data_IF_348078344530
#
_entry.id   IF_348078344530
#
_cell.length_a   1.000
_cell.length_b   1.000
_cell.length_c   1.000
_cell.angle_alpha   90.00
_cell.angle_beta   90.00
_cell.angle_gamma   90.00
#
_symmetry.space_group_name_H-M   'P 1'
#
loop_
_entity.id
_entity.type
_entity.pdbx_description
1 polymer ?
#
# COMPACT_ATOMS: atom_id res chain seq x y z
N UNK A 1 -17.70 13.43 -4.89
CA UNK A 1 -16.85 12.06 -5.48
C UNK A 1 -17.38 11.11 -4.60
N UNK A 2 -17.74 9.93 -5.43
CA UNK A 2 -18.16 8.85 -4.94
C UNK A 2 -17.05 8.41 -3.81
N UNK A 3 -17.05 8.28 -2.44
CA UNK A 3 -16.35 7.62 -1.92
C UNK A 3 -16.73 5.94 -2.10
N UNK A 4 -16.00 5.55 -2.86
CA UNK A 4 -16.37 4.20 -3.34
C UNK A 4 -15.92 3.24 -2.14
N UNK A 5 -16.73 2.66 -1.95
CA UNK A 5 -16.15 1.51 -0.55
C UNK A 5 -15.29 0.71 -1.01
N UNK A 6 -14.30 0.37 -0.35
CA UNK A 6 -13.26 -0.73 -0.43
C UNK A 6 -13.33 -1.52 -1.16
N UNK A 7 -14.85 -2.63 -1.41
CA UNK A 7 -15.62 -3.46 -2.26
C UNK A 7 -15.48 -3.06 -3.41
N UNK A 8 -16.06 -1.99 -3.75
CA UNK A 8 -16.40 -1.30 -4.78
C UNK A 8 -14.96 -1.26 -5.85
N UNK A 9 -14.19 -0.74 -4.99
CA UNK A 9 -12.62 -0.49 -5.40
C UNK A 9 -12.36 -1.30 -5.78
N UNK A 10 -12.37 -2.40 -5.51
CA UNK A 10 -11.17 -4.09 -5.39
C UNK A 10 -11.73 -4.49 -6.69
N UNK A 11 -13.47 -4.35 -6.84
CA UNK A 11 -13.97 -4.86 -8.13
C UNK A 11 -13.35 -4.27 -9.29
N UNK A 12 -13.80 -2.81 -9.25
CA UNK A 12 -13.17 -2.42 -10.37
C UNK A 12 -11.71 -1.91 -10.26
N UNK A 13 -10.39 -2.20 -9.51
CA UNK A 13 -9.12 -2.55 -10.08
C UNK A 13 -8.52 -4.21 -10.23
N UNK A 14 -9.99 -4.88 -9.79
CA UNK A 14 -9.55 -6.33 -10.50
C UNK A 14 -10.00 -6.40 -11.94
N UNK A 15 -11.09 -5.61 -11.97
CA UNK A 15 -11.62 -5.38 -13.84
C UNK A 15 -10.64 -4.77 -14.68
N UNK A 16 -9.89 -3.64 -14.33
CA UNK A 16 -9.13 -3.00 -14.98
C UNK A 16 -8.04 -3.92 -14.94
N UNK A 17 -6.92 -4.43 -14.07
CA UNK A 17 -5.80 -5.76 -14.02
C UNK A 17 -6.13 -6.50 -15.31
N UNK A 18 -7.45 -7.09 -15.31
CA UNK A 18 -7.69 -8.35 -16.07
C UNK A 18 -7.55 -7.87 -17.35
N UNK A 19 -8.15 -6.38 -17.75
CA UNK A 19 -8.32 -5.62 -19.01
C UNK A 19 -6.65 -5.12 -19.42
N UNK A 20 -5.76 -5.23 -18.52
CA UNK A 20 -3.91 -5.51 -19.23
C UNK A 20 -4.11 -6.23 -19.23
N UNK A 21 -3.98 -7.58 -18.38
CA UNK A 21 -3.49 -8.40 -18.63
C UNK A 21 -4.26 -9.23 -17.35
N UNK A 22 -4.38 -10.36 -17.99
CA UNK A 22 -5.86 -11.44 -17.57
C UNK A 22 -4.88 -12.45 -16.07
N UNK A 23 -5.63 -13.00 -15.35
CA UNK A 23 -5.62 -13.76 -14.27
C UNK A 23 -5.62 -13.24 -12.77
N UNK A 24 -6.12 -12.02 -12.96
CA UNK A 24 -6.00 -10.98 -11.53
C UNK A 24 -7.79 -11.52 -10.57
N UNK A 25 -7.52 -12.40 -10.05
CA UNK A 25 -8.36 -12.24 -8.94
C UNK A 25 -8.99 -11.99 -7.58
N UNK A 26 -10.07 -12.27 -6.74
CA UNK A 26 -10.43 -11.90 -5.55
C UNK A 26 -9.43 -13.09 -4.92
N UNK A 27 -8.64 -12.85 -3.87
CA UNK A 27 -7.78 -13.21 -3.19
C UNK A 27 -8.41 -14.32 -1.65
N UNK A 28 -9.63 -13.37 -1.37
CA UNK A 28 -10.64 -13.66 -0.35
C UNK A 28 -11.68 -14.75 -1.30
N UNK A 29 -12.04 -14.76 -2.45
CA UNK A 29 -13.11 -15.69 -2.56
C UNK A 29 -13.26 -17.01 -2.38
N UNK A 30 -12.32 -17.63 -1.94
CA UNK A 30 -11.68 -18.76 -1.64
C UNK A 30 -12.35 -19.24 -0.05
N UNK A 31 -13.45 -19.30 0.07
CA UNK A 31 -14.10 -19.45 1.19
C UNK A 31 -14.15 -20.91 1.97
N UNK A 32 -12.99 -21.93 0.99
CA UNK A 32 -12.88 -23.16 1.57
C UNK A 32 -11.79 -22.88 2.88
N UNK A 33 -10.52 -21.94 3.04
CA UNK A 33 -10.14 -21.56 4.16
C UNK A 33 -9.89 -20.24 4.35
N UNK A 34 -11.00 -20.25 5.20
CA UNK A 34 -12.00 -19.17 6.32
C UNK A 34 -10.54 -19.01 7.42
N UNK A 35 -9.75 -20.38 7.79
CA UNK A 35 -8.87 -19.53 8.73
C UNK A 35 -7.67 -18.97 7.93
N UNK A 36 -7.10 -18.73 6.87
CA UNK A 36 -5.95 -18.21 6.51
C UNK A 36 -6.36 -16.87 5.43
N UNK A 37 -6.15 -15.64 6.74
CA UNK A 37 -6.09 -14.33 5.84
C UNK A 37 -6.07 -14.28 4.68
N UNK A 38 -6.11 -13.73 3.49
CA UNK A 38 -5.21 -13.94 2.41
C UNK A 38 -4.97 -12.47 1.73
N UNK A 39 -4.52 -12.11 0.71
CA UNK A 39 -4.41 -10.73 0.12
C UNK A 39 -5.80 -10.74 -0.74
N UNK A 40 -5.87 -9.15 -0.88
CA UNK A 40 -7.22 -9.07 -1.57
C UNK A 40 -7.45 -9.87 -3.02
N UNK A 41 -6.20 -9.11 -3.68
CA UNK A 41 -5.90 -9.19 -5.41
C UNK A 41 -4.69 -10.29 -5.54
N UNK A 42 -4.98 -11.22 -6.00
CA UNK A 42 -3.92 -12.48 -6.87
C UNK A 42 -3.74 -12.40 -7.75
N UNK A 43 -2.52 -12.21 -8.77
CA UNK A 43 -2.31 -13.04 -10.42
C UNK A 43 -1.09 -14.35 -9.82
N UNK A 44 -1.82 -15.33 -9.93
CA UNK A 44 -0.92 -16.71 -9.81
C UNK A 44 -0.19 -17.41 -10.84
N UNK A 45 -0.57 -16.60 -12.10
CA UNK A 45 0.82 -16.64 -13.18
C UNK A 45 1.79 -15.40 -12.99
N UNK A 46 1.35 -14.35 -12.69
CA UNK A 46 2.28 -13.12 -12.85
C UNK A 46 3.21 -13.48 -11.32
N UNK A 47 2.63 -14.67 -10.35
CA UNK A 47 3.34 -14.49 -9.05
C UNK A 47 2.76 -12.88 -8.33
N UNK A 48 2.02 -12.49 -8.10
CA UNK A 48 1.52 -11.11 -7.99
C UNK A 48 0.65 -11.24 -6.88
N UNK A 49 0.78 -10.20 -5.62
CA UNK A 49 -0.23 -10.10 -4.86
C UNK A 49 0.01 -8.79 -4.47
N UNK A 50 -1.42 -8.23 -4.01
CA UNK A 50 -1.67 -6.99 -3.86
C UNK A 50 -2.85 -6.92 -2.62
N UNK A 51 -2.50 -5.44 -1.80
CA UNK A 51 -3.60 -5.80 -0.24
C UNK A 51 -3.82 -3.86 -0.26
N UNK A 52 -5.07 -3.95 0.10
CA UNK A 52 -5.96 -2.72 0.26
C UNK A 52 -5.93 -2.27 1.37
N UNK A 53 -5.45 -0.89 1.94
CA UNK A 53 -5.98 -0.36 2.86
C UNK A 53 -6.98 0.92 2.31
N UNK A 54 -7.91 0.86 3.20
CA UNK A 54 -8.76 2.50 3.22
C UNK A 54 -8.26 2.82 4.07
N UNK A 55 -8.27 4.24 3.88
CA UNK A 55 -7.89 5.00 4.99
C UNK A 55 -8.97 6.59 4.96
N UNK A 56 -9.56 6.68 3.83
CA UNK A 56 -10.50 7.91 3.55
C UNK A 56 -11.41 8.01 4.48
N UNK A 57 -11.77 7.50 5.36
CA UNK A 57 -12.73 7.84 6.58
C UNK A 57 -12.14 8.29 7.92
N UNK A 58 -10.96 8.57 8.23
CA UNK A 58 -10.20 8.89 9.50
C UNK A 58 -10.41 9.94 9.67
N UNK A 59 -11.39 10.80 10.60
CA UNK A 59 -11.23 12.09 11.08
C UNK A 59 -9.73 12.85 11.29
N UNK A 60 -8.72 11.80 11.51
CA UNK A 60 -7.42 12.52 11.81
C UNK A 60 -6.80 12.85 10.76
N UNK A 61 -6.34 13.90 10.44
CA UNK A 61 -5.28 14.82 9.38
C UNK A 61 -4.14 15.18 10.33
N UNK A 62 -3.65 14.70 11.02
CA UNK A 62 -2.22 14.90 11.90
C UNK A 62 -1.25 14.78 11.04
N UNK A 63 -0.25 15.61 11.01
CA UNK A 63 1.10 15.59 10.63
C UNK A 63 2.17 14.97 11.59
N UNK A 64 1.61 14.04 12.80
CA UNK A 64 2.12 14.15 13.61
C UNK A 64 2.38 12.16 13.39
N UNK A 65 4.23 12.37 13.29
CA UNK A 65 4.24 10.75 12.22
C UNK A 65 4.08 9.62 13.68
N UNK A 66 4.29 10.38 14.75
CA UNK A 66 4.11 8.66 16.17
C UNK A 66 2.74 8.53 16.17
N UNK A 67 1.69 9.59 15.59
CA UNK A 67 0.21 8.85 15.67
C UNK A 67 0.20 8.11 14.17
N UNK A 68 0.12 8.83 13.16
CA UNK A 68 0.64 8.35 11.74
C UNK A 68 0.96 6.84 12.15
N UNK A 69 2.40 6.65 12.49
CA UNK A 69 2.95 5.13 12.83
C UNK A 69 2.14 4.05 13.29
N UNK A 70 1.54 4.61 14.84
CA UNK A 70 0.61 3.80 15.44
C UNK A 70 -0.53 3.34 14.39
N UNK A 71 -1.25 4.63 13.54
CA UNK A 71 -2.26 4.10 12.73
C UNK A 71 -2.41 3.29 11.75
N UNK A 72 -0.73 3.16 10.97
CA UNK A 72 -0.66 2.27 9.70
C UNK A 72 0.03 1.00 10.28
N UNK A 73 0.65 0.63 11.56
CA UNK A 73 1.31 -0.14 12.10
C UNK A 73 0.42 -1.45 12.09
N UNK A 74 -0.94 -1.74 12.48
CA UNK A 74 -1.30 -2.57 12.22
C UNK A 74 -1.92 -2.94 11.11
N UNK A 75 -2.10 -1.95 9.78
CA UNK A 75 -2.66 -2.34 8.92
C UNK A 75 -1.43 -2.79 8.19
N UNK A 76 -0.21 -2.33 8.00
CA UNK A 76 1.23 -2.65 7.27
C UNK A 76 1.49 -4.27 8.03
N UNK A 77 1.23 -4.74 9.73
CA UNK A 77 1.02 -5.76 10.19
C UNK A 77 0.78 -6.47 9.27
N UNK A 78 -1.35 -6.78 9.47
CA UNK A 78 -2.14 -7.03 8.67
C UNK A 78 -1.47 -7.72 7.33
N UNK A 79 -0.88 -6.75 6.53
CA UNK A 79 -0.76 -6.57 4.89
C UNK A 79 0.63 -7.76 5.19
N UNK A 80 1.45 -7.85 5.55
CA UNK A 80 2.37 -8.29 6.09
C UNK A 80 2.22 -10.20 6.48
N UNK A 81 1.41 -10.11 6.98
CA UNK A 81 0.89 -11.61 7.64
C UNK A 81 0.08 -12.21 6.41
N UNK A 82 -0.55 -11.50 5.98
CA UNK A 82 -1.32 -11.92 4.46
C UNK A 82 -0.55 -12.24 3.27
N UNK A 83 0.84 -11.66 3.03
CA UNK A 83 1.84 -11.80 2.30
C UNK A 83 2.54 -13.12 2.39
N UNK A 84 2.71 -13.40 4.11
CA UNK A 84 3.98 -14.31 4.27
C UNK A 84 3.22 -15.72 3.89
N UNK A 85 1.47 -16.04 2.87
CA UNK A 85 1.72 -17.04 2.25
C UNK A 85 1.76 -17.08 1.05
N UNK A 86 1.95 -16.13 0.31
CA UNK A 86 2.79 -16.03 -1.32
C UNK A 86 4.08 -16.48 -1.54
N UNK A 87 4.79 -17.28 -0.82
CA UNK A 87 6.03 -17.16 -1.34
C UNK A 87 6.60 -17.18 -2.66
N UNK A 88 7.72 -16.43 -2.97
CA UNK A 88 8.08 -16.17 -3.96
C UNK A 88 7.26 -15.24 -4.69
N UNK A 89 6.20 -14.32 -4.62
CA UNK A 89 5.46 -13.56 -4.96
C UNK A 89 6.22 -11.89 -4.83
N UNK A 90 5.80 -11.35 -5.65
CA UNK A 90 5.67 -9.86 -5.98
C UNK A 90 5.15 -9.43 -4.72
N UNK A 91 4.78 -8.15 -4.17
CA UNK A 91 3.75 -7.75 -3.16
C UNK A 91 3.85 -6.19 -3.54
N UNK A 92 2.90 -5.74 -3.39
CA UNK A 92 2.32 -4.59 -3.29
C UNK A 92 0.96 -3.88 -2.17
N UNK A 93 1.58 -3.22 -1.07
CA UNK A 93 0.30 -2.20 -0.14
C UNK A 93 -0.02 -0.71 -0.90
N UNK A 94 -1.58 -0.98 -1.39
CA UNK A 94 -1.99 -0.03 -1.95
C UNK A 94 -3.29 0.52 -0.42
N UNK A 95 -2.73 2.02 -0.21
CA UNK A 95 -3.32 2.53 0.85
C UNK A 95 -3.91 3.96 0.11
N UNK A 96 -5.65 3.90 0.38
CA UNK A 96 -6.44 4.52 -0.05
C UNK A 96 -6.58 5.80 0.98
N UNK A 97 -6.38 6.98 1.00
CA UNK A 97 -6.27 8.24 1.87
C UNK A 97 -6.89 9.44 1.16
N UNK A 98 -7.51 10.28 2.05
CA UNK A 98 -8.23 11.37 1.78
C UNK A 98 -6.53 12.66 2.00
N UNK A 99 -5.94 12.29 2.83
CA UNK A 99 -4.61 13.04 3.26
C UNK A 99 -3.68 13.38 2.37
N UNK A 100 -3.25 14.85 2.05
CA UNK A 100 -2.81 15.35 0.87
C UNK A 100 -0.58 15.18 0.73
N UNK A 101 -0.34 14.90 1.53
CA UNK A 101 0.75 14.77 1.47
C UNK A 101 1.56 13.12 1.64
N UNK A 102 1.59 12.84 0.59
CA UNK A 102 1.71 10.87 0.48
C UNK A 102 2.85 10.43 0.91
N UNK A 103 3.88 11.40 0.82
CA UNK A 103 5.15 11.31 1.48
C UNK A 103 5.46 11.00 2.94
N UNK A 104 4.41 11.69 3.65
CA UNK A 104 4.26 11.66 5.05
C UNK A 104 3.59 10.24 5.29
N UNK A 105 2.74 10.04 4.54
CA UNK A 105 2.08 8.72 4.61
C UNK A 105 2.69 7.34 4.56
N UNK A 106 4.09 7.71 3.44
CA UNK A 106 5.13 6.41 3.14
C UNK A 106 6.48 6.68 4.78
N UNK A 107 6.64 7.71 5.21
CA UNK A 107 7.15 7.70 6.26
C UNK A 107 6.87 7.78 7.63
N UNK A 108 5.08 7.81 7.58
CA UNK A 108 4.80 6.89 8.62
C UNK A 108 4.97 5.63 8.73
N UNK A 109 4.42 4.79 7.67
CA UNK A 109 4.73 3.83 7.12
C UNK A 109 5.86 2.95 7.08
N UNK A 110 7.01 3.75 7.21
CA UNK A 110 8.48 3.07 7.17
C UNK A 110 8.69 2.92 8.29
N UNK A 111 7.62 4.08 10.05
CA UNK A 111 8.37 3.98 11.20
C UNK A 111 8.98 5.20 12.00
N UNK A 112 8.99 6.06 10.54
CA UNK A 112 9.49 7.11 11.39
C UNK A 112 8.70 7.94 12.21
N UNK A 113 9.41 8.50 12.98
CA UNK A 113 9.43 9.56 13.95
C UNK A 113 8.56 10.79 13.84
N UNK A 114 9.77 11.43 12.89
CA UNK A 114 10.48 12.95 12.90
C UNK A 114 10.44 13.30 11.24
N UNK A 115 10.78 14.31 10.92
CA UNK A 115 11.31 14.46 9.43
C UNK A 115 11.48 16.22 9.55
N UNK A 116 12.22 16.90 8.43
CA UNK A 116 12.51 17.80 8.32
C UNK A 116 12.36 18.53 6.88
N UNK A 117 12.29 19.52 7.05
CA UNK A 117 12.41 20.22 5.32
C UNK A 117 13.90 20.36 4.92
N UNK A 118 14.32 19.89 4.05
CA UNK A 118 15.67 20.21 3.48
C UNK A 118 15.18 22.03 2.62
N UNK A 119 16.61 22.35 2.38
CA UNK A 119 17.00 23.89 1.65
C UNK A 119 16.10 24.02 0.50
N UNK A 120 14.99 22.98 -0.45
CA UNK A 120 14.72 22.93 -1.03
C UNK A 120 13.13 22.53 -1.24
N UNK A 121 12.79 22.45 0.23
CA UNK A 121 11.25 22.40 0.71
C UNK A 121 11.08 20.85 0.41
N UNK A 122 12.00 19.81 0.06
CA UNK A 122 11.46 18.63 0.21
C UNK A 122 11.75 17.69 1.27
N UNK A 123 10.74 16.87 2.24
CA UNK A 123 11.08 16.18 3.13
C UNK A 123 12.16 15.35 2.85
N UNK A 124 13.08 15.04 4.64
CA UNK A 124 13.97 14.57 4.39
C UNK A 124 13.60 13.83 5.86
N UNK A 125 14.13 13.00 5.99
CA UNK A 125 13.76 11.98 7.45
C UNK A 125 15.03 12.68 8.28
N UNK A 126 14.54 12.88 9.76
CA UNK A 126 15.31 12.60 10.48
C UNK A 126 14.94 12.08 12.24
N UNK A 127 15.71 11.50 12.88
CA UNK A 127 15.93 11.22 14.18
C UNK A 127 15.87 9.31 14.22
N UNK A 128 15.24 8.50 15.14
CA UNK A 128 15.39 7.30 15.05
C UNK A 128 14.22 6.34 14.38
N UNK A 129 14.74 5.45 13.91
CA UNK A 129 13.65 4.80 13.54
C UNK A 129 12.49 4.22 14.10
N UNK A 130 10.96 3.48 14.59
CA UNK A 130 11.03 2.85 15.82
C UNK A 130 11.04 1.37 15.73
N UNK A 131 11.37 0.75 16.55
CA UNK A 131 11.44 -0.85 16.65
C UNK A 131 10.30 -1.77 15.93
N UNK A 132 9.62 -0.98 15.59
CA UNK A 132 8.54 -1.76 14.69
C UNK A 132 9.18 -2.87 12.80
N UNK A 133 10.37 -1.87 12.72
CA UNK A 133 10.63 -1.88 11.06
C UNK A 133 11.36 -2.55 10.36
N UNK A 134 11.97 -4.00 10.97
CA UNK A 134 13.04 -4.86 11.35
C UNK A 134 12.66 -5.99 10.31
N UNK A 135 10.95 -5.97 11.17
CA UNK A 135 10.50 -7.67 11.60
C UNK A 135 9.46 -7.50 9.87
N UNK A 136 8.44 -6.61 9.98
CA UNK A 136 7.18 -6.48 8.96
C UNK A 136 7.09 -5.82 7.98
N UNK A 137 8.34 -5.25 7.21
CA UNK A 137 8.70 -4.96 6.03
C UNK A 137 9.33 -5.47 4.95
N UNK A 138 9.66 -7.07 4.90
CA UNK A 138 9.89 -7.58 4.53
C UNK A 138 9.79 -8.14 3.67
N UNK A 139 8.18 -8.61 3.75
CA UNK A 139 6.85 -9.44 2.75
C UNK A 139 6.45 -8.14 2.11
N UNK A 140 6.80 -6.78 2.27
CA UNK A 140 5.80 -6.20 1.53
C UNK A 140 6.88 -5.01 0.47
N UNK A 141 6.52 -5.65 -1.28
CA UNK A 141 7.54 -5.10 -2.10
C UNK A 141 8.19 -3.54 -2.65
N UNK A 142 6.67 -3.12 -2.36
CA UNK A 142 6.39 -1.97 -2.85
C UNK A 142 5.01 -1.07 -1.96
N UNK A 143 5.21 0.28 -2.03
CA UNK A 143 3.84 0.77 -1.93
C UNK A 143 3.17 1.59 -2.52
N UNK A 144 1.46 2.10 -2.60
CA UNK A 144 1.30 2.79 -3.69
C UNK A 144 0.49 3.06 -2.72
N UNK A 145 0.06 4.49 -2.66
CA UNK A 145 -0.75 5.68 -2.52
C UNK A 145 -1.81 6.35 -3.14
N UNK A 146 -2.62 6.03 -2.81
CA UNK A 146 -3.79 6.95 -3.70
C UNK A 146 -4.22 7.68 -3.06
N UNK A 147 -4.11 9.08 -3.00
CA UNK A 147 -4.35 10.30 -2.74
C UNK A 147 -5.40 11.19 -3.24
N UNK A 148 -6.83 11.56 -2.44
CA UNK A 148 -7.40 11.76 -2.81
C UNK A 148 -7.70 13.13 -2.40
N UNK A 149 -6.99 14.41 -2.53
CA UNK A 149 -6.84 15.90 -2.40
C UNK A 149 -8.52 16.33 -2.75
N UNK A 150 -9.03 17.18 -1.93
CA UNK A 150 -10.29 17.52 -1.62
C UNK A 150 -11.01 17.94 -2.84
N UNK A 151 -10.57 18.34 -4.49
CA UNK A 151 -11.18 18.46 -5.22
C UNK A 151 -10.37 18.13 -6.82
N UNK A 152 -9.52 16.64 -6.53
CA UNK A 152 -8.71 16.68 -7.88
C UNK A 152 -8.94 14.84 -8.28
N UNK A 153 -8.92 14.86 -9.05
CA UNK A 153 -8.54 13.17 -10.31
C UNK A 153 -7.42 12.04 -8.78
N UNK A 154 -7.62 11.29 -8.93
CA UNK A 154 -7.08 10.57 -7.61
C UNK A 154 -5.58 10.28 -8.22
N UNK A 155 -4.71 10.56 -7.76
CA UNK A 155 -3.42 10.77 -7.66
C UNK A 155 -2.69 9.69 -7.15
N UNK A 156 -1.98 8.44 -7.76
CA UNK A 156 -1.05 7.52 -7.57
C UNK A 156 0.33 7.35 -7.26
N UNK A 157 0.94 7.52 -6.10
CA UNK A 157 2.40 7.49 -5.66
C UNK A 157 2.96 6.26 -5.36
N UNK A 158 4.01 5.66 -6.26
CA UNK A 158 4.26 4.43 -5.63
C UNK A 158 6.21 4.53 -4.75
N UNK A 159 5.90 4.21 -3.63
CA UNK A 159 7.17 3.83 -3.39
C UNK A 159 7.84 2.90 -3.09
N UNK A 160 9.08 2.25 -3.26
CA UNK A 160 10.06 1.18 -3.27
C UNK A 160 9.55 0.92 -1.89
N UNK A 161 9.73 -0.18 -1.06
CA UNK A 161 10.07 -0.60 0.05
C UNK A 161 11.68 -0.95 -0.27
N UNK A 162 12.41 -0.09 0.96
CA UNK A 162 14.17 -0.57 0.34
C UNK A 162 14.19 -1.42 1.95
N UNK A 163 13.69 -2.54 2.50
CA UNK A 163 13.90 -3.52 3.33
C UNK A 163 12.78 -4.26 2.73
N UNK A 164 12.53 -4.75 1.69
CA UNK A 164 11.81 -5.51 1.04
C UNK A 164 12.72 -7.01 0.74
N UNK A 165 12.30 -8.42 0.44
CA UNK A 165 13.26 -9.07 0.03
C UNK A 165 12.96 -9.22 -1.37
N UNK A 166 13.98 -9.34 -2.32
CA UNK A 166 14.47 -9.41 -3.21
C UNK A 166 12.98 -10.25 -4.15
N UNK A 167 12.62 -10.97 -3.85
CA UNK A 167 11.89 -11.90 -4.50
C UNK A 167 9.99 -10.68 -4.34
N UNK A 168 9.95 -9.91 -3.90
CA UNK A 168 8.92 -9.19 -3.05
C UNK A 168 8.99 -7.82 -3.80
N UNK A 169 10.11 -7.17 -4.01
CA UNK A 169 10.51 -6.01 -5.08
C UNK A 169 9.25 -6.03 -6.21
N UNK A 170 8.64 -5.35 -6.25
CA UNK A 170 8.33 -4.37 -7.70
C UNK A 170 8.83 -3.66 -8.14
N UNK A 171 9.10 -3.12 -9.15
CA UNK A 171 9.55 -1.52 -9.84
C UNK A 171 8.17 -0.52 -10.19
N UNK A 172 8.73 0.44 -11.22
CA UNK A 172 7.66 1.35 -10.70
C UNK A 172 7.56 1.54 -12.35
N UNK A 173 8.14 0.74 -13.22
CA UNK A 173 7.65 0.58 -14.13
C UNK A 173 6.62 -0.20 -14.42
N UNK A 174 6.62 -1.61 -13.95
CA UNK A 174 5.59 -2.59 -14.20
C UNK A 174 4.14 -2.01 -12.96
N UNK A 175 4.42 -1.19 -12.31
CA UNK A 175 3.49 -0.34 -11.13
C UNK A 175 2.83 0.46 -12.32
N UNK A 176 3.17 1.28 -13.43
CA UNK A 176 2.59 2.00 -14.00
C UNK A 176 2.03 1.25 -14.81
N UNK A 177 2.56 0.23 -15.64
CA UNK A 177 1.78 -0.62 -16.56
C UNK A 177 0.33 -0.58 -16.03
N UNK A 178 0.01 -1.40 -14.93
CA UNK A 178 -1.00 -1.52 -14.13
C UNK A 178 -2.25 -0.21 -13.92
N UNK A 179 -1.93 0.67 -13.59
CA UNK A 179 -2.03 2.23 -12.73
C UNK A 179 -2.40 3.08 -13.76
N UNK A 180 -1.35 2.85 -15.16
CA UNK A 180 -1.50 4.49 -15.98
C UNK A 180 -2.66 5.27 -16.54
N UNK A 181 -3.86 4.09 -16.18
CA UNK A 181 -5.34 4.53 -16.71
C UNK A 181 -6.31 4.86 -16.05
N UNK A 182 -5.92 5.85 -14.99
CA UNK A 182 -6.74 6.05 -13.66
C UNK A 182 -6.98 7.66 -13.70
#
# INVERSE_FOLDING_TARGET
MIQTNEKNYKLLLIKQLNYIKGGWINGDSNKKNVKNKTADIVNHSLKFAMEIKDDTKSSENSCDLKLMNQRYADRVKSASNKFSIYSGYKTLLIIRTEFPIPDIIYYAILGLDTYNKNINNQLVYFGKVGKYSDYIYKQIGGFLIYSYPIDCVAQYYYYPNPHALNCRKTDKEEISRFFKII
#
